data_IF_269374912044
#
_entry.id   IF_269374912044
#
_cell.length_a   1.000
_cell.length_b   1.000
_cell.length_c   1.000
_cell.angle_alpha   90.00
_cell.angle_beta   90.00
_cell.angle_gamma   90.00
#
_symmetry.space_group_name_H-M   'P 1'
#
loop_
_entity.id
_entity.type
_entity.pdbx_description
1 polymer ?
#
# COMPACT_ATOMS: atom_id res chain seq x y z
N UNK A 1 0.48 -11.84 -24.49
CA UNK A 1 1.29 -12.95 -23.71
C UNK A 1 1.75 -11.95 -22.26
N UNK A 2 1.64 -12.12 -21.33
CA UNK A 2 2.27 -11.94 -19.93
C UNK A 2 1.64 -11.94 -19.02
N UNK A 3 1.73 -13.13 -18.44
CA UNK A 3 0.84 -13.35 -17.05
C UNK A 3 2.40 -13.99 -16.12
N UNK A 4 2.73 -12.94 -15.68
CA UNK A 4 3.84 -12.55 -14.45
C UNK A 4 2.69 -12.89 -13.23
N UNK A 5 3.63 -13.64 -12.18
CA UNK A 5 2.71 -13.86 -11.02
C UNK A 5 3.24 -12.98 -10.12
N UNK A 6 2.31 -12.29 -9.64
CA UNK A 6 2.26 -11.54 -8.65
C UNK A 6 1.03 -11.91 -7.49
N UNK A 7 1.93 -11.28 -6.19
CA UNK A 7 1.30 -11.25 -5.18
C UNK A 7 0.36 -10.24 -4.79
N UNK A 8 -1.08 -9.98 -4.81
CA UNK A 8 -1.39 -8.89 -3.94
C UNK A 8 -1.98 -8.97 -2.60
N UNK A 9 -1.72 -7.86 -1.89
CA UNK A 9 -1.22 -7.57 -0.60
C UNK A 9 -2.72 -7.01 -0.13
N UNK A 10 -4.24 -7.11 0.56
CA UNK A 10 -4.49 -5.67 1.02
C UNK A 10 -3.91 -5.38 3.11
N UNK A 11 -3.71 -4.33 2.78
CA UNK A 11 -3.19 -3.70 3.95
C UNK A 11 -4.31 -3.20 5.31
N UNK A 12 -3.84 -3.25 6.29
CA UNK A 12 -4.83 -3.01 7.52
C UNK A 12 -4.23 -1.94 8.55
N UNK A 13 -4.44 -1.07 8.68
CA UNK A 13 -3.85 -0.33 9.51
C UNK A 13 -4.88 -0.12 11.41
N UNK A 14 -3.86 -0.77 12.40
CA UNK A 14 -5.17 -0.13 13.76
C UNK A 14 -4.52 0.63 13.97
N UNK A 15 -6.11 1.20 14.58
CA UNK A 15 -6.50 2.72 15.16
C UNK A 15 -6.88 2.28 16.49
N UNK A 16 -5.86 2.85 17.15
CA UNK A 16 -6.11 2.95 19.11
C UNK A 16 -7.64 3.56 19.16
N UNK A 17 -7.79 4.47 18.14
CA UNK A 17 -9.04 5.82 18.47
C UNK A 17 -10.17 4.84 18.35
N UNK A 18 -10.15 3.94 17.55
CA UNK A 18 -11.47 3.46 16.89
C UNK A 18 -11.42 1.93 17.18
N UNK A 19 -10.27 1.67 17.89
CA UNK A 19 -10.30 -0.21 18.20
C UNK A 19 -10.52 -0.90 17.08
N UNK A 20 -9.92 -0.61 16.16
CA UNK A 20 -9.90 -1.45 15.07
C UNK A 20 -9.72 -1.01 13.71
N UNK A 21 -9.34 -2.05 12.55
CA UNK A 21 -8.30 -2.34 11.81
C UNK A 21 -9.43 -1.22 10.14
N UNK A 22 -8.19 -0.42 9.92
CA UNK A 22 -9.01 0.30 8.76
C UNK A 22 -8.36 -0.55 7.69
N UNK A 23 -8.46 -0.59 6.34
CA UNK A 23 -8.09 -0.96 5.24
C UNK A 23 -7.45 0.12 4.49
N UNK A 24 -6.14 0.23 3.93
CA UNK A 24 -6.14 1.37 3.31
C UNK A 24 -5.54 0.96 2.03
N UNK A 25 -5.37 1.68 0.85
CA UNK A 25 -5.72 1.46 -0.32
C UNK A 25 -3.94 2.51 -0.84
N UNK A 26 -3.30 1.79 -1.47
CA UNK A 26 -1.68 2.43 -2.12
C UNK A 26 -1.98 3.72 -2.73
N UNK A 27 -1.42 4.60 -2.74
CA UNK A 27 -1.35 6.05 -3.24
C UNK A 27 -1.27 6.55 -4.69
N UNK A 28 -0.83 5.02 -5.19
CA UNK A 28 -1.08 4.67 -6.69
C UNK A 28 -1.54 3.63 -7.25
N UNK A 29 -1.87 3.27 -8.05
CA UNK A 29 -2.40 2.15 -8.76
C UNK A 29 -3.96 1.51 -7.95
N UNK A 30 -4.42 0.64 -7.95
CA UNK A 30 -5.60 0.02 -7.31
C UNK A 30 -5.02 -1.02 -6.32
N UNK A 31 -3.87 -1.97 -6.52
CA UNK A 31 -3.80 -2.59 -5.55
C UNK A 31 -2.02 -2.46 -4.58
N UNK A 32 -1.97 -2.96 -3.53
CA UNK A 32 -0.28 -3.15 -3.56
C UNK A 32 0.15 -4.30 -4.06
N UNK A 33 0.55 -4.79 -5.10
CA UNK A 33 1.22 -5.68 -5.77
C UNK A 33 2.57 -5.71 -5.53
N UNK A 34 2.74 -6.80 -4.68
CA UNK A 34 4.37 -7.39 -4.76
C UNK A 34 4.82 -6.29 -3.96
N UNK A 35 4.38 -6.27 -2.04
CA UNK A 35 4.64 -5.23 -1.40
C UNK A 35 5.75 -5.53 -0.64
N UNK A 36 6.19 -4.56 -0.38
CA UNK A 36 7.72 -4.25 0.44
C UNK A 36 7.53 -3.33 1.51
N UNK A 37 8.12 -3.68 2.74
CA UNK A 37 8.18 -2.57 3.98
C UNK A 37 9.29 -2.10 4.34
N UNK A 38 9.34 -0.43 4.60
CA UNK A 38 10.48 0.02 4.65
C UNK A 38 10.21 0.68 6.22
N UNK A 39 10.80 -0.13 7.15
CA UNK A 39 9.98 0.26 8.39
C UNK A 39 10.89 1.65 8.95
N UNK A 40 12.24 1.66 8.48
CA UNK A 40 12.86 2.75 9.25
C UNK A 40 12.44 3.92 8.46
N UNK A 41 11.59 4.27 7.59
CA UNK A 41 11.16 5.33 6.91
C UNK A 41 9.56 5.35 7.17
N UNK A 42 8.91 4.12 7.52
CA UNK A 42 7.56 3.88 7.60
C UNK A 42 6.46 4.11 6.29
N UNK A 43 7.08 2.82 5.36
CA UNK A 43 6.75 3.32 3.79
C UNK A 43 6.24 1.65 3.37
N UNK A 44 5.50 2.20 2.71
CA UNK A 44 5.55 0.60 1.97
C UNK A 44 5.42 0.71 0.65
N UNK A 45 5.62 0.16 -0.16
CA UNK A 45 6.46 -0.03 -1.24
C UNK A 45 5.84 -1.22 -2.14
N UNK A 46 5.07 -0.43 -3.27
CA UNK A 46 4.27 -1.62 -4.11
C UNK A 46 4.61 -1.07 -5.74
N UNK A 47 4.30 -2.26 -6.63
CA UNK A 47 4.66 -1.67 -7.69
C UNK A 47 3.00 -1.44 -8.15
N UNK A 48 2.93 -0.96 -9.46
CA UNK A 48 1.45 -0.73 -10.57
C UNK A 48 2.25 -0.64 -12.03
N UNK A 49 1.22 -1.05 -12.82
CA UNK A 49 1.80 -0.87 -13.99
C UNK A 49 0.81 0.10 -14.44
N UNK A 50 1.61 0.83 -15.53
CA UNK A 50 0.84 2.01 -16.38
C UNK A 50 1.79 1.62 -17.71
N UNK A 51 1.04 1.88 -18.64
CA UNK A 51 1.28 1.83 -20.46
C UNK A 51 2.30 0.20 -20.39
N UNK A 52 1.82 -0.32 -19.82
CA UNK A 52 3.03 -1.74 -20.04
C UNK A 52 4.06 -1.91 -19.25
N UNK A 53 4.56 -0.59 -18.72
CA UNK A 53 5.61 -0.45 -17.59
C UNK A 53 5.44 -0.34 -15.99
N UNK A 54 6.66 -1.52 -15.51
CA UNK A 54 6.25 -1.19 -14.23
C UNK A 54 6.60 0.17 -13.27
N UNK A 55 6.15 0.26 -12.27
CA UNK A 55 6.14 1.89 -12.10
C UNK A 55 6.58 1.28 -10.54
N UNK A 56 7.06 1.79 -9.65
CA UNK A 56 7.30 1.69 -8.41
C UNK A 56 6.26 2.87 -7.29
N UNK A 57 5.69 2.16 -6.48
CA UNK A 57 4.29 3.42 -5.49
C UNK A 57 4.70 3.35 -4.12
N UNK A 58 5.31 4.33 -3.48
CA UNK A 58 5.22 4.66 -2.13
C UNK A 58 3.93 5.58 -1.44
N UNK A 59 3.36 4.44 -0.42
CA UNK A 59 2.04 4.84 0.37
C UNK A 59 3.36 4.94 1.83
N UNK A 60 3.07 6.44 2.10
CA UNK A 60 3.53 6.92 3.09
C UNK A 60 2.18 6.57 4.63
N UNK A 61 3.04 6.04 5.33
CA UNK A 61 2.21 5.50 6.66
C UNK A 61 2.05 5.95 7.86
N UNK A 62 1.77 7.34 7.16
CA UNK A 62 2.01 8.33 8.63
C UNK A 62 0.78 7.60 9.49
N UNK A 63 1.11 7.29 10.79
CA UNK A 63 -0.33 7.47 11.47
C UNK A 63 -0.61 9.05 11.74
N UNK A 64 -1.25 9.62 10.71
CA UNK A 64 -1.80 10.60 10.70
C UNK A 64 -3.53 10.20 11.24
N UNK A 65 -3.93 10.35 12.38
CA UNK A 65 -5.00 9.74 13.20
C UNK A 65 -6.48 10.76 12.83
N UNK A 66 -6.15 11.68 11.62
CA UNK A 66 -7.13 12.69 11.15
C UNK A 66 -6.88 12.58 9.49
N UNK A 67 -6.65 11.70 9.19
CA UNK A 67 -7.08 11.06 8.18
C UNK A 67 -7.63 9.80 7.97
N UNK A 68 -7.95 9.35 9.44
CA UNK A 68 -9.32 8.21 9.55
C UNK A 68 -10.63 8.41 9.57
N UNK A 69 -10.85 10.30 9.26
CA UNK A 69 -11.86 10.27 9.06
C UNK A 69 -12.94 10.32 7.81
#
# INVERSE_FOLDING_TARGET
>A
DGMGIYDIYRVFLYSEKMADFKEIKPSCGDDFINLNLNKKKRELISMYYSHNEAQRCITNVFVDENKLK
#
